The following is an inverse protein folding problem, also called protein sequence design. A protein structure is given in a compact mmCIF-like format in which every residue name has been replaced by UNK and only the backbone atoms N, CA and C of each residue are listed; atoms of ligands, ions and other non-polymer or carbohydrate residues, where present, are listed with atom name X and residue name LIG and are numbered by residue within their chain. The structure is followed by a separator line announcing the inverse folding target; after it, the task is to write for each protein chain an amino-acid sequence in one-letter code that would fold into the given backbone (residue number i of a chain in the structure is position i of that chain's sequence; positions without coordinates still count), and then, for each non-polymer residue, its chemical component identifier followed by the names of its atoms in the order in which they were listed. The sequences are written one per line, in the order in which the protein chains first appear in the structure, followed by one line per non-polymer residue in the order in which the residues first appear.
data_IF_576984269732
#
_entry.id   IF_576984269732
#
_cell.length_a   1.000
_cell.length_b   1.000
_cell.length_c   1.000
_cell.angle_alpha   90.00
_cell.angle_beta   90.00
_cell.angle_gamma   90.00
#
_symmetry.space_group_name_H-M   'P 1'
#
loop_
_entity.id
_entity.type
_entity.pdbx_description
1 polymer ?
#
# COMPACT_ATOMS: atom_id res chain seq x y z
N UNK A 1 50.07 -13.03 30.42
CA UNK A 1 49.28 -13.56 29.36
C UNK A 1 47.70 -13.70 28.99
N UNK A 2 47.44 -12.23 30.19
CA UNK A 2 45.65 -12.39 30.05
C UNK A 2 45.34 -11.13 29.39
N UNK A 3 45.92 -10.10 29.12
CA UNK A 3 45.73 -8.79 29.13
C UNK A 3 44.85 -8.51 27.44
N UNK A 4 45.17 -9.48 26.37
CA UNK A 4 44.93 -9.73 25.31
C UNK A 4 42.65 -9.66 24.98
N UNK A 5 42.48 -10.60 25.70
CA UNK A 5 41.68 -11.32 25.34
C UNK A 5 40.33 -10.75 26.14
N UNK A 6 40.71 -9.82 27.15
CA UNK A 6 39.54 -8.46 27.01
C UNK A 6 39.37 -7.38 26.01
N UNK A 7 40.30 -6.91 25.32
CA UNK A 7 40.26 -5.75 24.49
C UNK A 7 39.82 -6.30 23.10
N UNK A 8 40.02 -7.52 22.90
CA UNK A 8 39.07 -8.55 21.66
C UNK A 8 37.54 -8.33 22.11
N UNK A 9 37.27 -8.75 23.11
CA UNK A 9 36.01 -8.52 24.15
C UNK A 9 35.06 -6.91 23.63
N UNK A 10 35.63 -6.00 23.87
CA UNK A 10 35.05 -4.90 23.56
C UNK A 10 35.31 -4.49 22.55
N UNK A 11 36.13 -4.59 22.13
CA UNK A 11 36.20 -4.13 20.10
C UNK A 11 35.23 -5.05 19.46
N UNK A 12 34.75 -6.14 19.87
CA UNK A 12 33.65 -7.07 19.34
C UNK A 12 32.11 -6.20 19.66
N UNK A 13 32.57 -5.90 21.16
CA UNK A 13 30.91 -4.93 21.47
C UNK A 13 31.10 -3.85 20.54
N UNK A 14 31.72 -3.20 20.45
CA UNK A 14 31.64 -2.17 19.78
C UNK A 14 31.38 -2.31 18.62
N UNK A 15 32.49 -2.60 17.52
CA UNK A 15 31.81 -3.03 16.35
C UNK A 15 30.54 -3.55 16.23
N UNK A 16 30.09 -4.43 16.90
CA UNK A 16 28.74 -4.91 16.96
C UNK A 16 27.54 -3.69 16.91
N UNK A 17 27.96 -2.72 18.43
CA UNK A 17 26.94 -1.92 18.65
C UNK A 17 27.16 -0.74 17.15
N UNK A 18 28.01 -0.53 16.57
CA UNK A 18 28.01 0.22 15.38
C UNK A 18 27.30 0.24 14.02
N UNK A 19 27.82 -1.45 14.01
CA UNK A 19 26.72 -2.05 12.49
C UNK A 19 25.15 -2.22 12.67
N UNK A 20 25.12 -3.21 13.75
CA UNK A 20 23.62 -3.59 14.40
C UNK A 20 22.68 -2.53 14.03
N UNK A 21 22.89 -1.55 14.63
CA UNK A 21 22.19 -0.43 14.54
C UNK A 21 21.43 0.36 13.10
N UNK A 22 22.95 0.18 11.68
CA UNK A 22 23.11 0.28 10.37
C UNK A 22 22.51 -0.64 9.77
N UNK A 23 22.65 -1.89 10.10
CA UNK A 23 22.03 -3.13 9.44
C UNK A 23 20.72 -3.09 9.64
N UNK A 24 20.22 -2.69 11.07
CA UNK A 24 18.63 -2.40 10.97
C UNK A 24 17.77 -1.45 10.34
N UNK A 25 18.64 -1.13 10.27
CA UNK A 25 17.80 0.63 9.66
C UNK A 25 17.93 0.09 7.94
N UNK A 26 18.66 -0.51 7.15
CA UNK A 26 18.56 -0.78 6.27
C UNK A 26 17.20 -2.41 6.20
N UNK A 27 17.49 -3.08 6.83
CA UNK A 27 16.28 -3.88 7.26
C UNK A 27 15.01 -3.47 6.96
N UNK A 28 14.73 -1.93 7.96
CA UNK A 28 13.34 -1.50 8.30
C UNK A 28 13.16 -0.93 6.90
N UNK A 29 14.00 0.02 6.35
CA UNK A 29 14.22 0.36 4.87
C UNK A 29 13.34 -0.58 3.98
N UNK A 30 13.66 -1.54 3.86
CA UNK A 30 13.42 -2.68 3.05
C UNK A 30 11.51 -3.49 3.28
N UNK A 31 11.69 -3.36 4.96
CA UNK A 31 10.71 -3.68 5.22
C UNK A 31 9.39 -2.84 4.62
N UNK A 32 9.74 -1.15 5.13
CA UNK A 32 8.78 0.00 4.53
C UNK A 32 8.72 -0.17 3.29
N UNK A 33 9.39 -0.29 2.38
CA UNK A 33 9.01 -0.52 0.92
C UNK A 33 8.80 -1.37 0.62
N UNK A 34 8.86 -2.74 0.80
CA UNK A 34 8.27 -4.06 0.82
C UNK A 34 6.60 -3.34 1.34
N UNK A 35 6.52 -3.00 2.20
CA UNK A 35 4.58 -2.70 2.88
C UNK A 35 3.98 -1.62 1.81
N UNK A 36 5.05 -0.40 1.22
CA UNK A 36 4.41 0.30 0.17
C UNK A 36 3.94 -0.62 -0.67
N UNK A 37 4.73 -1.38 -1.52
CA UNK A 37 4.60 -2.30 -2.62
C UNK A 37 3.59 -2.70 -2.90
N UNK A 38 3.60 -3.35 -1.38
CA UNK A 38 2.27 -4.57 -1.13
C UNK A 38 1.26 -4.25 -1.08
N UNK A 39 1.06 -2.62 -0.58
CA UNK A 39 -0.24 -2.28 0.05
C UNK A 39 -0.64 -1.58 -1.56
N UNK A 40 0.40 -0.80 -2.44
CA UNK A 40 -0.71 -0.34 -3.67
C UNK A 40 -0.73 -1.47 -4.78
N UNK A 41 -0.07 -2.57 -4.47
CA UNK A 41 -0.23 -4.00 -5.58
C UNK A 41 -1.73 -4.04 -5.42
N UNK A 42 -2.46 -4.29 -4.18
CA UNK A 42 -3.32 -5.02 -3.19
C UNK A 42 -4.45 -3.74 -3.74
N UNK A 43 -4.11 -2.52 -3.45
CA UNK A 43 -5.21 -1.65 -3.81
C UNK A 43 -5.64 -1.03 -4.74
N UNK A 44 -4.45 -1.48 -5.72
CA UNK A 44 -4.78 -1.32 -7.49
C UNK A 44 -5.71 -2.44 -7.99
N UNK A 45 -5.16 -3.32 -7.81
CA UNK A 45 -6.44 -5.04 -8.16
C UNK A 45 -7.71 -4.39 -7.81
N UNK A 46 -7.90 -4.22 -5.95
CA UNK A 46 -9.03 -3.73 -5.69
C UNK A 46 -9.93 -2.45 -6.55
N UNK A 47 -9.38 -1.73 -7.03
CA UNK A 47 -9.41 -0.80 -7.29
C UNK A 47 -10.05 -1.23 -8.94
N UNK A 48 -9.36 -1.52 -9.52
CA UNK A 48 -9.83 -2.34 -11.15
C UNK A 48 -11.05 -3.29 -11.03
N UNK A 49 -10.91 -3.97 -9.99
CA UNK A 49 -12.11 -5.06 -9.55
C UNK A 49 -13.41 -4.42 -9.62
N UNK A 50 -13.28 -3.21 -8.72
CA UNK A 50 -14.50 -2.32 -8.53
C UNK A 50 -14.77 -1.88 -9.85
N UNK A 51 -13.72 -1.24 -10.58
CA UNK A 51 -14.17 -0.45 -11.37
C UNK A 51 -15.14 -1.43 -13.02
N UNK A 52 -14.46 -2.60 -12.84
CA UNK A 52 -15.50 -3.79 -13.69
C UNK A 52 -16.53 -3.77 -12.73
N UNK A 53 -17.11 -3.78 -11.36
CA UNK A 53 -18.21 -4.02 -11.09
C UNK A 53 -18.71 -2.77 -11.43
N UNK A 54 -18.40 -1.98 -11.29
CA UNK A 54 -19.24 -0.75 -11.23
C UNK A 54 -19.59 -0.40 -12.38
N UNK A 55 -18.98 -0.96 -13.68
CA UNK A 55 -19.10 -0.95 -15.10
C UNK A 55 -19.82 -1.60 -15.85
N UNK A 56 -20.74 -2.51 -14.96
CA UNK A 56 -21.86 -2.96 -15.46
C UNK A 56 -23.10 -2.67 -15.78
N UNK A 57 -23.86 -2.62 -16.34
CA UNK A 57 -24.89 -2.10 -16.92
C UNK A 57 -26.10 -1.84 -16.04
N UNK A 58 -26.16 -2.74 -15.34
CA UNK A 58 -27.08 -3.09 -14.00
C UNK A 58 -26.44 -2.55 -12.59
N UNK A 59 -25.30 -2.05 -12.83
CA UNK A 59 -24.40 -1.50 -11.27
C UNK A 59 -24.94 -0.33 -11.30
N UNK A 60 -25.01 -0.23 -9.50
CA UNK A 60 -24.73 1.15 -8.52
C UNK A 60 -23.59 1.01 -8.59
N UNK A 61 -23.22 2.54 -8.31
CA UNK A 61 -21.52 2.89 -7.47
C UNK A 61 -21.52 2.47 -6.12
N UNK A 62 -22.49 1.82 -5.28
CA UNK A 62 -22.41 0.79 -4.02
C UNK A 62 -22.01 -0.07 -4.57
N UNK A 63 -22.27 -0.58 -5.54
CA UNK A 63 -22.11 -2.53 -5.79
C UNK A 63 -20.40 -2.18 -6.31
N UNK A 64 -19.90 -1.52 -6.60
CA UNK A 64 -18.59 -1.11 -6.55
C UNK A 64 -17.87 -0.93 -6.09
N UNK A 65 -18.00 0.13 -4.87
CA UNK A 65 -17.56 0.04 -3.37
C UNK A 65 -17.39 -1.28 -2.71
N UNK A 66 -18.75 -2.07 -2.62
CA UNK A 66 -19.21 -3.43 -2.12
C UNK A 66 -18.25 -4.35 -2.11
N UNK A 67 -17.71 -4.15 -3.64
CA UNK A 67 -17.19 -5.14 -4.39
C UNK A 67 -15.53 -5.21 -3.80
N UNK A 68 -15.15 -3.45 -4.35
CA UNK A 68 -13.61 -2.91 -3.81
C UNK A 68 -13.53 -3.57 -2.13
N UNK A 69 -14.36 -2.86 -1.81
CA UNK A 69 -14.13 -3.59 0.01
C UNK A 69 -14.41 -4.97 0.74
N UNK A 70 -14.74 -5.64 -0.23
CA UNK A 70 -14.69 -7.63 -0.36
C UNK A 70 -13.54 -7.98 -0.13
N UNK A 71 -13.02 -7.12 -1.73
CA UNK A 71 -11.60 -7.94 -2.06
C UNK A 71 -10.72 -7.35 -1.19
N UNK A 72 -10.84 -6.44 -0.15
CA UNK A 72 -9.72 -5.58 0.65
C UNK A 72 -10.37 -6.55 1.99
N UNK A 73 -11.31 -6.96 2.47
CA UNK A 73 -11.86 -7.61 3.55
C UNK A 73 -10.49 -8.47 3.84
N UNK A 74 -9.69 -8.77 5.14
CA UNK A 74 -8.82 -8.88 5.82
C UNK A 74 -7.72 -9.26 5.14
N UNK A 75 -7.67 -8.44 4.30
CA UNK A 75 -5.95 -7.70 3.71
C UNK A 75 -5.64 -6.51 4.85
N UNK A 76 -3.91 -6.79 4.80
CA UNK A 76 -3.21 -5.80 5.69
C UNK A 76 -3.77 -3.88 4.95
N UNK A 77 -3.64 -4.13 3.78
CA UNK A 77 -4.34 -3.14 3.45
C UNK A 77 -5.42 -2.43 3.92
N UNK A 78 -6.53 -3.32 4.23
CA UNK A 78 -7.63 -2.80 4.83
C UNK A 78 -7.33 -1.57 6.04
N UNK A 79 -6.26 -1.68 6.72
CA UNK A 79 -6.11 -1.08 7.95
C UNK A 79 -5.35 0.07 7.48
N UNK A 80 -5.53 0.94 6.39
CA UNK A 80 -4.57 2.04 5.47
C UNK A 80 -5.99 2.48 5.22
N UNK A 81 -6.79 2.46 4.81
CA UNK A 81 -7.99 3.02 3.81
C UNK A 81 -8.50 3.88 4.57
N UNK A 82 -8.52 5.12 3.81
CA UNK A 82 -8.98 6.39 4.52
C UNK A 82 -10.36 6.48 4.15
N UNK A 83 -10.63 6.40 2.58
CA UNK A 83 -12.24 6.47 1.77
C UNK A 83 -11.92 5.66 0.30
N UNK A 84 -12.92 4.96 0.41
CA UNK A 84 -13.34 4.36 -1.22
C UNK A 84 -14.36 4.88 -2.01
N UNK A 85 -13.78 5.76 -3.47
CA UNK A 85 -14.77 6.64 -3.52
C UNK A 85 -15.16 5.67 -5.42
N UNK A 86 -16.34 6.04 -5.66
CA UNK A 86 -16.88 5.39 -6.88
C UNK A 86 -17.66 6.46 -7.95
N UNK A 87 -17.15 6.91 -8.83
CA UNK A 87 -17.97 7.90 -9.55
C UNK A 87 -17.17 7.35 -11.29
N UNK A 88 -18.06 8.03 -12.24
CA UNK A 88 -18.27 8.35 -13.97
C UNK A 88 -17.39 9.18 -14.06
N UNK A 89 -16.56 8.74 -15.11
CA UNK A 89 -15.41 10.13 -15.51
C UNK A 89 -16.41 9.71 -17.33
N UNK A 90 -16.21 10.52 -17.68
CA UNK A 90 -16.39 10.58 -19.17
C UNK A 90 -15.10 11.66 -19.80
N UNK A 91 -14.31 10.66 -20.97
CA UNK A 91 -13.39 10.88 -21.69
C UNK A 91 -13.05 10.49 -23.35
N UNK A 92 -13.15 11.32 -24.16
CA UNK A 92 -13.07 11.10 -25.83
C UNK A 92 -14.27 10.94 -26.28
N UNK A 93 -15.82 11.21 -25.28
CA UNK A 93 -16.76 10.35 -25.61
C UNK A 93 -17.38 9.10 -24.99
N UNK A 94 -16.51 8.32 -24.22
CA UNK A 94 -16.41 7.45 -23.31
C UNK A 94 -16.30 7.30 -22.39
N UNK A 95 -17.99 6.38 -21.69
CA UNK A 95 -17.84 6.61 -20.46
C UNK A 95 -17.44 5.70 -19.60
N UNK A 96 -16.67 5.75 -18.77
CA UNK A 96 -15.69 5.16 -18.05
C UNK A 96 -15.91 4.96 -16.27
N UNK A 97 -16.44 3.45 -16.29
CA UNK A 97 -16.44 3.91 -13.91
C UNK A 97 -14.94 3.88 -13.62
N UNK A 98 -14.77 4.71 -12.46
CA UNK A 98 -13.74 4.89 -11.99
C UNK A 98 -14.04 4.56 -10.76
N UNK A 99 -12.56 3.99 -9.62
CA UNK A 99 -13.19 3.59 -8.19
C UNK A 99 -11.56 4.34 -7.91
N UNK A 100 -11.73 5.22 -7.04
CA UNK A 100 -10.54 5.72 -6.14
C UNK A 100 -10.58 5.53 -4.59
N UNK A 101 -9.02 4.94 -4.46
CA UNK A 101 -8.62 4.48 -2.52
C UNK A 101 -7.90 5.48 -2.37
N UNK A 102 -8.26 6.24 -1.39
CA UNK A 102 -7.36 7.11 -0.57
C UNK A 102 -7.09 6.17 0.63
N UNK A 103 -5.82 5.92 0.52
CA UNK A 103 -4.79 5.21 2.00
C UNK A 103 -3.80 6.39 2.70
N UNK A 104 -3.78 6.12 4.34
CA UNK A 104 -2.44 6.48 4.72
C UNK A 104 -1.87 5.82 5.48
N UNK A 105 -0.64 5.46 4.70
CA UNK A 105 0.52 4.34 5.19
C UNK A 105 1.42 4.94 6.62
N UNK A 106 1.67 4.31 7.46
CA UNK A 106 1.69 4.51 8.59
C UNK A 106 3.91 3.98 8.39
N UNK A 107 4.35 5.18 7.94
CA UNK A 107 5.73 4.76 7.70
C UNK A 107 6.34 5.30 8.56
N UNK A 108 7.69 4.66 9.02
CA UNK A 108 8.65 5.04 10.33
C UNK A 108 9.44 5.99 9.89
N UNK A 109 9.44 7.02 10.88
CA UNK A 109 10.96 7.59 10.92
C UNK A 109 11.10 9.01 9.93
N UNK A 110 11.91 10.01 8.94
CA UNK A 110 11.75 10.98 8.31
C UNK A 110 10.69 10.67 7.55
N UNK A 111 10.22 9.27 6.95
CA UNK A 111 9.12 9.77 5.71
C UNK A 111 7.92 10.14 6.49
N UNK A 112 7.60 9.96 8.12
CA UNK A 112 5.69 10.11 8.31
C UNK A 112 5.08 9.18 7.98
N UNK A 113 3.54 9.67 8.18
CA UNK A 113 2.35 8.96 7.39
C UNK A 113 2.16 9.89 6.00
N UNK A 114 1.97 9.09 5.04
CA UNK A 114 2.21 9.58 3.52
C UNK A 114 0.75 9.21 3.02
N UNK A 115 0.37 9.75 2.53
CA UNK A 115 -1.18 9.79 1.91
C UNK A 115 -0.79 9.36 0.51
N UNK A 116 -1.40 8.33 -0.51
CA UNK A 116 -1.03 7.53 -1.48
C UNK A 116 -2.91 7.28 -1.71
N UNK A 117 -2.98 8.11 -3.06
CA UNK A 117 -4.15 7.83 -4.15
C UNK A 117 -4.24 6.61 -5.01
N UNK A 118 -4.88 5.61 -5.04
CA UNK A 118 -4.75 4.68 -6.16
C UNK A 118 -6.59 4.99 -6.55
N UNK A 119 -6.24 4.65 -8.61
CA UNK A 119 -7.29 5.11 -9.32
C UNK A 119 -7.42 3.28 -10.43
N UNK A 120 -9.03 2.92 -10.36
CA UNK A 120 -9.01 1.75 -11.15
C UNK A 120 -10.06 2.44 -12.15
N UNK A 121 -9.83 2.17 -13.49
CA UNK A 121 -11.08 2.38 -14.38
C UNK A 121 -11.32 1.38 -15.50
N UNK A 122 -12.55 1.61 -15.83
CA UNK A 122 -13.17 0.50 -17.04
C UNK A 122 -14.28 1.06 -17.50
N UNK A 123 -14.41 0.82 -18.87
CA UNK A 123 -15.12 1.11 -19.40
C UNK A 123 -16.55 0.58 -19.38
N UNK A 124 -17.35 1.59 -19.59
CA UNK A 124 -19.13 1.38 -19.00
C UNK A 124 -19.84 0.67 -20.53
N UNK A 125 -20.49 -0.62 -20.48
CA UNK A 125 -20.78 -0.91 -21.46
C UNK A 125 -22.50 -0.60 -21.36
N UNK A 126 -22.79 0.23 -23.03
CA UNK A 126 -23.32 0.53 -23.35
C UNK A 126 -24.64 -0.38 -23.90
N UNK A 127 -25.74 -0.71 -23.59
CA UNK A 127 -26.55 -1.79 -24.05
C UNK A 127 -27.11 -0.79 -25.15
#
# INVERSE_FOLDING_TARGET
MLKRLMGDRGSAVVEFALVAPLLMGIALVLVQVALVLHVRTTLTAAAAEGSRAAAMADSSFEVGEQRTRAVLSGNVAESVIEAVEVGTMVDAGVTYSEVTIQARLPLLGLLGPTVMSIRGRSIQEHV
#
